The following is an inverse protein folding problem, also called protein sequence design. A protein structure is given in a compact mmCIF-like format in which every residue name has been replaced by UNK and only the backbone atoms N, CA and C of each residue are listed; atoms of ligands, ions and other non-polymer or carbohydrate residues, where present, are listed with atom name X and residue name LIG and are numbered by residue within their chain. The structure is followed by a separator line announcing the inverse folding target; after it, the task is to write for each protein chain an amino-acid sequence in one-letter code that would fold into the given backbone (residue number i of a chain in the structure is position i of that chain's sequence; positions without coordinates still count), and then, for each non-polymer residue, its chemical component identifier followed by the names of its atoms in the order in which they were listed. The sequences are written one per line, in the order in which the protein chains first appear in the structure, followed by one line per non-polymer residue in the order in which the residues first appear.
data_IF_277052024337
#
_entry.id   IF_277052024337
#
_cell.length_a   1.000
_cell.length_b   1.000
_cell.length_c   1.000
_cell.angle_alpha   90.00
_cell.angle_beta   90.00
_cell.angle_gamma   90.00
#
_symmetry.space_group_name_H-M   'P 1'
#
loop_
_entity.id
_entity.type
_entity.pdbx_description
1 polymer ?
#
# COMPACT_ATOMS: atom_id res chain seq x y z
N UNK A 1 33.73 -28.70 -0.80
CA UNK A 1 33.87 -28.59 -1.58
C UNK A 1 32.57 -27.63 -2.82
N UNK A 2 31.49 -27.46 -2.49
CA UNK A 2 29.94 -26.68 -2.74
C UNK A 2 30.64 -25.23 -2.54
N UNK A 3 30.78 -25.37 -0.71
CA UNK A 3 30.72 -23.86 -0.29
C UNK A 3 32.25 -23.22 -0.34
N UNK A 4 33.06 -23.76 -0.52
CA UNK A 4 34.60 -22.93 -1.25
C UNK A 4 34.44 -22.17 -2.61
N UNK A 5 33.88 -23.25 -3.53
CA UNK A 5 33.20 -22.76 -5.02
C UNK A 5 32.59 -21.50 -4.75
N UNK A 6 31.24 -21.52 -4.09
CA UNK A 6 31.05 -20.45 -4.25
C UNK A 6 31.39 -19.17 -3.53
N UNK A 7 32.32 -19.48 -2.75
CA UNK A 7 32.88 -18.26 -2.13
C UNK A 7 33.69 -17.56 -2.92
N UNK A 8 34.63 -18.53 -3.61
CA UNK A 8 35.36 -18.27 -4.86
C UNK A 8 34.64 -17.18 -5.35
N UNK A 9 33.59 -18.01 -6.19
CA UNK A 9 32.99 -17.16 -7.04
C UNK A 9 32.09 -15.87 -6.89
N UNK A 10 32.13 -15.54 -5.49
CA UNK A 10 31.86 -14.43 -5.14
C UNK A 10 32.71 -13.42 -5.02
N UNK A 11 33.80 -13.77 -5.04
CA UNK A 11 35.25 -13.06 -5.01
C UNK A 11 35.56 -12.73 -6.89
N UNK A 12 35.06 -13.24 -7.50
CA UNK A 12 34.59 -13.07 -9.19
C UNK A 12 34.51 -11.53 -9.24
N UNK A 13 35.65 -10.86 -10.15
CA UNK A 13 35.50 -9.80 -11.00
C UNK A 13 34.29 -9.89 -12.27
N UNK A 14 34.24 -11.14 -12.86
CA UNK A 14 33.23 -11.33 -13.90
C UNK A 14 31.99 -11.24 -13.25
N UNK A 15 31.03 -10.54 -14.50
CA UNK A 15 29.47 -10.64 -14.32
C UNK A 15 29.13 -12.05 -14.09
N UNK A 16 28.27 -12.12 -13.11
CA UNK A 16 27.87 -13.43 -12.40
C UNK A 16 26.54 -13.68 -12.41
N UNK A 17 25.57 -14.74 -13.50
CA UNK A 17 24.79 -15.18 -13.72
C UNK A 17 24.05 -16.43 -13.59
N UNK A 18 23.06 -16.13 -12.76
CA UNK A 18 22.76 -17.50 -11.83
C UNK A 18 21.35 -17.72 -13.18
N UNK A 19 20.87 -19.53 -13.05
CA UNK A 19 20.11 -19.60 -13.80
C UNK A 19 19.05 -20.22 -12.71
N UNK A 20 17.65 -20.11 -12.88
CA UNK A 20 16.68 -20.00 -12.11
C UNK A 20 16.48 -19.68 -10.70
N UNK A 21 17.63 -20.07 -9.85
CA UNK A 21 17.63 -19.24 -8.62
C UNK A 21 19.48 -19.61 -8.54
N UNK A 22 19.93 -18.28 -7.56
CA UNK A 22 21.52 -18.62 -7.14
C UNK A 22 21.23 -19.58 -5.79
N UNK A 23 22.79 -20.29 -6.27
CA UNK A 23 23.07 -21.54 -5.58
C UNK A 23 23.05 -21.17 -4.06
N UNK A 24 22.40 -22.05 -3.08
CA UNK A 24 22.33 -21.84 -1.79
C UNK A 24 21.28 -21.06 -1.31
N UNK A 25 20.24 -20.78 -2.28
CA UNK A 25 18.88 -19.33 -1.94
C UNK A 25 18.12 -20.64 -2.16
N UNK A 26 17.01 -20.75 -1.24
CA UNK A 26 15.77 -21.14 -1.30
C UNK A 26 14.73 -20.65 -1.88
N UNK A 27 13.51 -21.23 -2.30
CA UNK A 27 12.87 -20.29 -3.44
C UNK A 27 11.50 -19.84 -2.42
N UNK A 28 11.02 -20.60 -1.00
CA UNK A 28 9.71 -20.13 -0.45
C UNK A 28 9.91 -20.35 1.09
N UNK A 29 11.21 -20.15 1.10
CA UNK A 29 11.59 -20.39 2.68
C UNK A 29 13.01 -19.69 3.05
N UNK A 30 13.28 -18.87 4.09
CA UNK A 30 14.51 -18.65 4.93
C UNK A 30 15.92 -19.11 4.46
N UNK A 31 16.46 -18.81 3.81
CA UNK A 31 18.07 -19.80 3.54
C UNK A 31 18.86 -19.43 4.89
N UNK A 32 19.48 -20.67 5.43
CA UNK A 32 19.95 -20.59 6.33
C UNK A 32 20.99 -19.99 5.96
N UNK A 33 22.06 -19.41 7.21
CA UNK A 33 22.86 -18.16 6.88
C UNK A 33 24.01 -19.18 6.68
N UNK A 34 25.05 -19.04 5.24
CA UNK A 34 25.52 -19.85 4.68
C UNK A 34 26.01 -19.62 3.06
N UNK A 35 26.96 -20.29 2.22
CA UNK A 35 27.33 -19.33 1.20
C UNK A 35 26.13 -19.58 0.37
N UNK A 36 25.50 -18.52 -0.22
CA UNK A 36 24.67 -17.83 -0.94
C UNK A 36 25.56 -17.40 -2.26
N UNK A 37 25.09 -18.09 -3.65
CA UNK A 37 25.92 -17.10 -4.62
C UNK A 37 24.83 -16.04 -5.06
N UNK A 38 26.14 -14.83 -4.84
CA UNK A 38 26.17 -13.46 -5.33
C UNK A 38 26.25 -13.60 -6.54
N UNK A 39 24.79 -13.54 -7.48
CA UNK A 39 24.45 -13.11 -8.81
C UNK A 39 24.35 -11.27 -9.22
N UNK A 40 24.90 -11.27 -10.29
CA UNK A 40 24.91 -9.41 -10.77
C UNK A 40 23.43 -9.89 -11.89
N UNK A 41 22.99 -10.80 -12.23
CA UNK A 41 21.51 -11.15 -12.73
C UNK A 41 21.11 -12.29 -13.03
N UNK A 42 19.75 -12.88 -12.21
CA UNK A 42 19.62 -14.08 -12.40
C UNK A 42 18.01 -14.42 -13.37
N UNK A 43 18.82 -15.27 -14.42
CA UNK A 43 17.64 -15.54 -15.35
C UNK A 43 17.06 -16.63 -14.89
N UNK A 44 15.65 -16.05 -14.52
CA UNK A 44 14.39 -17.45 -13.76
C UNK A 44 13.50 -18.19 -14.13
N UNK A 45 12.92 -18.55 -14.13
CA UNK A 45 11.87 -19.93 -15.24
C UNK A 45 10.56 -19.54 -15.04
N UNK A 46 9.89 -18.80 -15.55
CA UNK A 46 8.71 -18.56 -15.41
C UNK A 46 7.68 -17.80 -14.60
N UNK A 47 8.10 -17.89 -13.66
CA UNK A 47 7.83 -17.51 -12.18
C UNK A 47 8.40 -16.77 -11.38
N UNK A 48 8.98 -15.64 -10.85
CA UNK A 48 9.98 -15.18 -10.23
C UNK A 48 9.96 -16.19 -8.54
N UNK A 49 10.66 -16.68 -8.06
CA UNK A 49 10.84 -17.26 -6.73
C UNK A 49 10.16 -16.02 -5.65
N UNK A 50 9.39 -16.06 -4.55
CA UNK A 50 9.55 -15.47 -3.82
C UNK A 50 10.40 -15.23 -2.91
N UNK A 51 11.34 -15.71 -2.88
CA UNK A 51 12.70 -15.20 -2.12
C UNK A 51 13.71 -13.93 -2.92
N UNK A 52 13.00 -13.76 -4.12
CA UNK A 52 13.35 -13.12 -4.55
C UNK A 52 12.34 -11.29 -4.60
N UNK A 53 11.23 -11.33 -4.40
CA UNK A 53 10.76 -10.31 -3.51
C UNK A 53 11.01 -9.82 -2.54
N UNK A 54 11.80 -10.34 -1.48
CA UNK A 54 12.50 -10.23 -0.38
C UNK A 54 13.51 -9.48 -0.17
N UNK A 55 13.47 -7.99 0.41
CA UNK A 55 14.87 -7.37 0.60
C UNK A 55 16.36 -8.20 1.12
N UNK A 56 15.81 -8.86 2.10
CA UNK A 56 17.27 -9.51 2.44
C UNK A 56 17.63 -11.19 1.62
N UNK A 57 17.47 -10.81 0.34
CA UNK A 57 17.96 -11.28 -0.48
C UNK A 57 18.32 -11.01 -1.73
N UNK A 58 17.92 -9.20 -1.86
CA UNK A 58 18.37 -8.86 -3.31
C UNK A 58 20.27 -8.92 -3.46
N UNK A 59 21.10 -8.54 -2.43
CA UNK A 59 22.45 -8.66 -2.63
C UNK A 59 22.95 -10.19 -3.18
N UNK A 60 21.71 -11.11 -3.25
CA UNK A 60 21.98 -12.52 -4.09
C UNK A 60 21.72 -12.59 -5.15
N UNK A 61 20.21 -12.14 -5.25
CA UNK A 61 19.55 -12.20 -6.85
C UNK A 61 19.82 -11.08 -7.62
N UNK A 62 20.61 -9.83 -7.32
CA UNK A 62 20.77 -9.04 -8.43
C UNK A 62 19.67 -8.98 -9.13
N UNK A 63 19.92 -7.95 -10.41
CA UNK A 63 18.79 -8.19 -11.34
C UNK A 63 17.83 -9.51 -11.72
N UNK A 64 17.21 -9.37 -11.55
CA UNK A 64 16.23 -11.04 -12.33
C UNK A 64 15.07 -10.58 -13.81
N UNK A 65 15.47 -11.74 -14.23
CA UNK A 65 14.50 -11.46 -15.70
C UNK A 65 13.83 -12.89 -15.48
N UNK A 66 12.31 -13.18 -15.87
CA UNK A 66 11.74 -14.00 -15.83
C UNK A 66 11.77 -14.02 -17.29
N UNK A 67 12.04 -15.83 -17.43
CA UNK A 67 12.06 -16.53 -19.21
C UNK A 67 11.52 -17.57 -18.61
N UNK A 68 9.89 -17.30 -20.28
CA UNK A 68 8.91 -18.61 -19.99
C UNK A 68 9.44 -19.41 -20.77
N UNK A 69 9.14 -20.67 -20.39
CA UNK A 69 9.71 -21.98 -20.50
C UNK A 69 8.76 -22.99 -21.67
N UNK A 70 7.62 -22.25 -21.99
CA UNK A 70 6.93 -22.89 -22.13
C UNK A 70 5.95 -24.11 -21.59
N UNK A 71 5.33 -23.52 -20.09
CA UNK A 71 4.68 -24.21 -19.50
C UNK A 71 3.54 -24.31 -20.19
N UNK A 72 2.47 -25.13 -20.11
CA UNK A 72 0.76 -25.44 -20.32
C UNK A 72 0.31 -24.26 -19.74
N UNK A 73 -0.24 -23.17 -20.39
CA UNK A 73 -1.09 -22.52 -19.55
C UNK A 73 -1.88 -22.74 -18.76
N UNK A 74 -3.31 -23.96 -18.95
CA UNK A 74 -3.86 -24.51 -18.14
C UNK A 74 -3.65 -24.77 -16.86
N UNK A 75 -1.82 -25.55 -16.68
CA UNK A 75 -1.58 -25.55 -15.79
C UNK A 75 -0.81 -24.83 -14.56
N UNK A 76 -0.88 -23.46 -15.50
CA UNK A 76 -0.16 -22.37 -14.52
C UNK A 76 -2.08 -21.59 -13.92
N UNK A 77 -2.93 -21.55 -15.04
CA UNK A 77 -3.99 -21.09 -13.93
C UNK A 77 -4.72 -22.33 -13.34
N UNK A 78 -3.99 -23.55 -13.53
CA UNK A 78 -4.94 -24.40 -12.61
C UNK A 78 -4.35 -24.52 -11.31
N UNK A 79 -3.09 -24.54 -10.84
CA UNK A 79 -1.88 -24.34 -9.94
C UNK A 79 -2.33 -23.61 -8.87
N UNK A 80 -2.53 -24.15 -7.65
CA UNK A 80 -3.00 -23.28 -6.28
C UNK A 80 -2.07 -22.60 -5.99
N UNK A 81 -1.62 -21.29 -5.58
CA UNK A 81 -0.65 -20.64 -4.69
C UNK A 81 -1.89 -19.66 -4.12
N UNK A 82 -0.83 -19.25 -2.47
CA UNK A 82 -1.35 -17.60 -1.93
C UNK A 82 -0.68 -17.12 -1.91
N UNK A 83 0.40 -17.12 -3.30
CA UNK A 83 1.34 -15.54 -3.45
C UNK A 83 0.87 -15.58 -4.69
N UNK A 84 0.82 -13.61 -5.20
CA UNK A 84 0.39 -13.37 -6.40
C UNK A 84 0.85 -12.02 -7.11
N UNK A 85 1.55 -12.04 -7.97
CA UNK A 85 1.92 -11.27 -8.44
C UNK A 85 0.94 -9.90 -9.10
N UNK A 86 1.45 -8.78 -8.55
CA UNK A 86 0.24 -7.86 -8.83
C UNK A 86 0.65 -7.24 -10.33
N UNK A 87 -0.20 -7.86 -11.87
CA UNK A 87 0.68 -7.41 -12.94
C UNK A 87 -0.68 -6.71 -13.57
N UNK A 88 -0.60 -5.38 -14.31
CA UNK A 88 -1.24 -4.99 -15.67
C UNK A 88 -2.50 -5.68 -15.59
N UNK A 89 -2.64 -7.30 -16.30
CA UNK A 89 -3.66 -7.96 -16.69
C UNK A 89 -4.28 -8.39 -15.63
N UNK A 90 -4.18 -8.23 -14.46
CA UNK A 90 -5.01 -8.82 -13.14
C UNK A 90 -5.47 -7.08 -12.90
N UNK A 91 -5.12 -6.36 -12.75
CA UNK A 91 -5.55 -4.69 -12.38
C UNK A 91 -6.80 -4.25 -13.08
N UNK A 92 -6.55 -3.98 -14.77
CA UNK A 92 -7.10 -3.27 -15.86
C UNK A 92 -8.64 -4.32 -15.65
N UNK A 93 -8.92 -5.41 -15.45
CA UNK A 93 -10.49 -5.69 -15.49
C UNK A 93 -11.11 -5.00 -14.22
N UNK A 94 -10.25 -4.75 -13.37
CA UNK A 94 -10.95 -4.02 -11.92
C UNK A 94 -11.26 -2.37 -12.18
N UNK A 95 -10.93 -2.02 -13.09
CA UNK A 95 -11.54 -1.01 -13.44
C UNK A 95 -13.01 -0.71 -13.97
N UNK A 96 -13.58 0.14 -12.82
CA UNK A 96 -14.81 0.67 -13.28
C UNK A 96 -14.89 1.85 -14.60
N UNK A 97 -15.71 1.42 -15.76
CA UNK A 97 -15.92 2.74 -16.59
C UNK A 97 -16.90 3.10 -16.38
N UNK A 98 -16.49 5.16 -16.80
CA UNK A 98 -17.38 5.80 -16.34
C UNK A 98 -18.53 6.10 -17.78
N UNK A 99 -19.70 6.44 -17.37
CA UNK A 99 -20.72 6.28 -18.12
C UNK A 99 -21.06 8.15 -18.37
N UNK A 100 -21.39 8.24 -19.53
CA UNK A 100 -22.11 9.62 -19.43
C UNK A 100 -22.96 10.38 -18.91
N UNK A 101 -23.96 9.72 -18.23
CA UNK A 101 -25.13 10.50 -17.27
C UNK A 101 -24.32 9.65 -15.85
N UNK A 102 -23.58 9.67 -15.63
CA UNK A 102 -22.99 9.55 -14.56
C UNK A 102 -22.31 11.33 -13.42
N UNK A 103 -23.14 11.16 -12.46
CA UNK A 103 -23.08 12.35 -11.66
C UNK A 103 -22.20 11.62 -10.33
N UNK A 104 -21.68 13.36 -9.77
CA UNK A 104 -21.03 13.50 -8.71
C UNK A 104 -21.43 12.20 -7.20
N UNK A 105 -22.25 11.83 -6.99
CA UNK A 105 -23.55 11.10 -6.62
C UNK A 105 -22.96 9.18 -6.60
N UNK A 106 -22.44 9.33 -8.11
CA UNK A 106 -22.41 7.76 -8.38
C UNK A 106 -21.14 7.28 -8.51
N UNK A 107 -20.20 8.52 -7.84
CA UNK A 107 -18.69 8.38 -7.24
C UNK A 107 -18.39 8.54 -5.58
N UNK A 108 -19.43 8.79 -5.32
CA UNK A 108 -19.66 8.27 -3.61
C UNK A 108 -18.86 9.74 -3.08
N UNK A 109 -19.08 9.66 -1.81
CA UNK A 109 -18.78 10.50 -0.80
C UNK A 109 -17.64 9.81 0.03
N UNK A 110 -16.91 10.55 0.24
CA UNK A 110 -15.93 9.85 1.04
C UNK A 110 -15.40 10.90 2.46
N UNK A 111 -14.94 10.60 3.27
CA UNK A 111 -14.80 11.36 4.37
C UNK A 111 -13.11 11.01 4.89
N UNK A 112 -12.06 11.94 4.76
CA UNK A 112 -10.72 11.98 5.08
C UNK A 112 -10.96 12.65 6.72
N UNK A 113 -10.17 11.77 7.72
CA UNK A 113 -10.43 12.49 9.22
C UNK A 113 -8.63 12.54 9.22
N UNK A 114 -8.20 13.73 9.35
CA UNK A 114 -7.02 13.78 9.19
C UNK A 114 -6.15 15.09 9.28
N UNK A 115 -4.86 15.14 9.60
CA UNK A 115 -3.83 16.41 9.87
C UNK A 115 -4.57 16.73 11.32
N UNK A 116 -3.72 17.49 12.03
CA UNK A 116 -2.97 18.19 13.10
C UNK A 116 -2.27 19.48 12.98
N UNK A 117 -2.16 20.40 14.55
CA UNK A 117 -0.99 21.37 14.15
C UNK A 117 0.25 20.95 14.02
N UNK A 118 0.98 21.32 12.60
CA UNK A 118 1.97 21.30 12.67
C UNK A 118 2.44 19.97 11.53
N UNK A 119 1.00 19.59 11.35
CA UNK A 119 0.87 18.55 10.53
C UNK A 119 -0.11 18.38 9.27
N UNK A 120 -0.94 19.55 8.80
CA UNK A 120 -1.50 19.92 7.84
C UNK A 120 -1.30 18.99 6.53
N UNK A 121 0.11 19.25 6.24
CA UNK A 121 0.33 18.51 4.84
C UNK A 121 0.14 17.31 4.62
N UNK A 122 -0.21 16.48 5.05
CA UNK A 122 -0.47 14.87 5.40
C UNK A 122 -1.86 14.77 4.77
N UNK A 123 -2.97 15.94 5.41
CA UNK A 123 -3.93 16.35 4.78
C UNK A 123 -4.53 16.75 3.66
N UNK A 124 -3.51 17.45 3.30
CA UNK A 124 -3.71 17.87 1.96
C UNK A 124 -3.28 16.42 0.73
N UNK A 125 -2.06 16.21 1.47
CA UNK A 125 -1.81 15.26 0.41
C UNK A 125 -2.24 14.14 0.05
N UNK A 126 -3.27 13.70 0.99
CA UNK A 126 -4.10 12.59 1.20
C UNK A 126 -5.30 13.02 0.36
N UNK A 127 -6.16 14.38 0.15
CA UNK A 127 -7.07 14.75 -0.35
C UNK A 127 -6.72 14.95 -1.61
N UNK A 128 -5.71 15.60 -1.72
CA UNK A 128 -5.50 15.82 -3.41
C UNK A 128 -5.69 14.37 -4.32
N UNK A 129 -5.24 13.55 -3.51
CA UNK A 129 -4.54 12.18 -4.20
C UNK A 129 -5.79 11.35 -4.12
N UNK A 130 -7.18 11.55 -3.30
CA UNK A 130 -8.39 11.18 -3.10
C UNK A 130 -9.24 11.89 -4.33
N UNK A 131 -8.95 13.21 -4.82
CA UNK A 131 -9.82 13.76 -5.55
C UNK A 131 -9.44 13.06 -6.70
N UNK A 132 -8.59 13.35 -7.05
CA UNK A 132 -7.49 12.26 -8.56
C UNK A 132 -7.55 11.33 -8.71
N UNK A 133 -7.48 10.06 -7.50
CA UNK A 133 -8.12 9.08 -8.29
C UNK A 133 -10.09 8.79 -8.75
N UNK A 134 -10.74 10.07 -8.68
CA UNK A 134 -12.05 9.72 -9.20
C UNK A 134 -13.20 10.06 -8.32
N UNK A 135 -13.16 10.32 -7.21
CA UNK A 135 -14.02 10.09 -6.13
C UNK A 135 -15.02 11.57 -6.45
N UNK A 136 -16.35 11.27 -5.86
CA UNK A 136 -17.51 12.09 -6.47
C UNK A 136 -17.54 13.26 -5.43
N UNK A 137 -17.43 13.08 -4.30
CA UNK A 137 -17.25 14.51 -3.13
C UNK A 137 -16.10 13.81 -2.36
N UNK A 138 -15.83 14.68 -1.92
CA UNK A 138 -14.88 14.85 -0.30
C UNK A 138 -15.12 15.60 0.70
N UNK A 139 -15.25 15.24 1.91
CA UNK A 139 -15.10 15.99 2.85
C UNK A 139 -13.63 15.52 3.93
N UNK A 140 -12.76 16.67 4.19
CA UNK A 140 -12.09 16.07 5.07
C UNK A 140 -12.29 17.01 6.63
N UNK A 141 -11.95 16.32 7.67
CA UNK A 141 -12.15 16.34 8.79
C UNK A 141 -11.26 16.92 9.22
N UNK A 142 -11.00 17.68 9.96
CA UNK A 142 -9.32 18.45 10.54
C UNK A 142 -9.61 19.83 11.59
N UNK A 143 -9.34 19.85 12.00
CA UNK A 143 -9.17 20.52 13.34
C UNK A 143 -9.21 22.36 13.06
N UNK A 144 -9.09 23.19 13.84
CA UNK A 144 -9.41 24.24 13.19
C UNK A 144 -8.45 24.82 12.37
N UNK A 145 -7.12 25.00 12.87
CA UNK A 145 -5.72 25.39 12.22
C UNK A 145 -5.86 24.81 10.74
N UNK A 146 -6.22 23.49 10.63
CA UNK A 146 -5.78 23.16 9.22
C UNK A 146 -7.08 23.60 8.16
N UNK A 147 -7.79 24.39 8.62
CA UNK A 147 -9.08 24.49 7.59
C UNK A 147 -8.63 25.54 6.40
N UNK A 148 -8.14 26.93 6.96
CA UNK A 148 -8.06 27.87 5.78
C UNK A 148 -6.80 27.03 4.92
N UNK A 149 -5.73 26.56 5.24
CA UNK A 149 -4.77 25.90 4.33
C UNK A 149 -5.40 24.53 3.37
N UNK A 150 -6.44 23.90 3.65
CA UNK A 150 -7.05 23.08 3.13
C UNK A 150 -7.83 23.81 1.91
N UNK A 151 -8.66 24.80 2.31
CA UNK A 151 -9.64 25.15 1.50
C UNK A 151 -8.30 26.45 0.63
N UNK A 152 -7.48 26.62 1.00
CA UNK A 152 -6.31 27.64 0.16
C UNK A 152 -5.80 26.68 -0.88
N UNK A 153 -5.44 25.68 -0.82
CA UNK A 153 -4.83 24.16 -1.56
C UNK A 153 -6.06 23.50 -2.31
N UNK A 154 -7.01 23.15 -1.71
CA UNK A 154 -8.26 22.29 -2.60
C UNK A 154 -9.49 22.73 -2.12
N UNK A 155 -9.69 23.61 -2.96
CA UNK A 155 -10.88 24.44 -2.97
C UNK A 155 -12.33 23.67 -3.58
N UNK A 156 -11.82 22.06 -4.24
CA UNK A 156 -12.68 20.98 -4.50
C UNK A 156 -12.97 19.99 -3.16
N UNK A 157 -13.06 20.12 -1.64
CA UNK A 157 -12.75 19.74 -0.42
C UNK A 157 -13.65 20.87 -0.19
N UNK A 158 -14.42 19.74 0.61
CA UNK A 158 -15.52 20.00 1.31
C UNK A 158 -14.95 20.23 2.65
N UNK A 159 -14.75 21.17 3.71
CA UNK A 159 -14.35 20.86 5.09
C UNK A 159 -15.98 20.60 6.17
N UNK A 160 -15.38 19.81 6.87
CA UNK A 160 -16.10 18.72 8.28
C UNK A 160 -14.95 19.42 9.47
N UNK A 161 -15.61 20.58 10.07
CA UNK A 161 -14.60 21.02 10.77
C UNK A 161 -14.92 20.21 11.98
N UNK A 162 -13.53 19.91 12.65
CA UNK A 162 -13.65 19.53 14.46
C UNK A 162 -13.79 20.75 15.55
N UNK A 163 -14.35 20.42 16.50
CA UNK A 163 -14.53 21.48 17.69
C UNK A 163 -13.27 21.83 18.22
N UNK A 164 -11.53 21.10 17.91
CA UNK A 164 -10.88 21.58 18.69
C UNK A 164 -9.56 22.26 17.51
N UNK A 165 -8.90 23.50 17.85
CA UNK A 165 -7.97 23.80 17.62
C UNK A 165 -6.90 23.06 16.73
N UNK A 166 -6.90 22.18 17.18
CA UNK A 166 -5.60 21.95 16.85
C UNK A 166 -5.35 20.14 16.81
N UNK A 167 -6.29 18.80 17.13
CA UNK A 167 -5.95 18.01 17.24
C UNK A 167 -7.40 17.47 17.12
N UNK A 168 -7.79 16.02 16.34
CA UNK A 168 -8.73 15.49 15.82
C UNK A 168 -9.12 14.74 17.51
N UNK A 169 -10.61 15.57 17.44
CA UNK A 169 -11.41 15.50 19.20
C UNK A 169 -12.41 14.95 18.86
N UNK A 170 -13.76 15.02 17.94
CA UNK A 170 -14.41 14.87 17.75
C UNK A 170 -15.35 14.62 16.04
N UNK A 171 -16.61 13.87 15.91
CA UNK A 171 -16.51 13.91 14.94
C UNK A 171 -18.29 14.18 14.76
N UNK A 172 -18.93 14.27 13.39
CA UNK A 172 -20.23 14.22 13.40
C UNK A 172 -20.89 12.84 13.00
N UNK A 173 -22.41 12.88 12.27
CA UNK A 173 -22.95 11.65 11.76
C UNK A 173 -21.88 11.34 10.38
N UNK A 174 -21.57 9.82 10.07
CA UNK A 174 -21.17 9.52 9.35
C UNK A 174 -21.94 8.63 8.02
N UNK A 175 -23.35 9.11 8.20
CA UNK A 175 -24.35 8.64 7.04
C UNK A 175 -24.41 9.14 5.84
N UNK A 176 -23.52 9.89 5.63
CA UNK A 176 -23.68 10.38 4.51
C UNK A 176 -22.72 10.01 3.23
N UNK A 177 -21.49 9.95 3.98
CA UNK A 177 -20.51 8.94 3.58
C UNK A 177 -20.55 7.45 3.05
N UNK A 178 -19.92 7.73 2.07
CA UNK A 178 -19.53 6.14 1.24
C UNK A 178 -18.81 5.00 1.99
N UNK A 179 -17.25 5.62 2.22
CA UNK A 179 -16.40 5.51 2.48
C UNK A 179 -15.37 6.79 3.93
N UNK A 180 -14.59 5.83 4.66
CA UNK A 180 -14.15 6.79 5.88
C UNK A 180 -12.17 6.35 5.69
N UNK A 181 -11.61 7.39 5.89
CA UNK A 181 -10.41 7.09 5.72
C UNK A 181 -9.15 7.79 7.17
N UNK A 182 -9.04 7.72 7.85
CA UNK A 182 -8.49 7.96 8.85
C UNK A 182 -6.52 7.88 9.21
N UNK A 183 -6.26 8.83 9.64
CA UNK A 183 -4.58 8.86 10.20
C UNK A 183 -3.52 9.49 9.87
N UNK A 184 -3.60 9.22 8.50
CA UNK A 184 -2.26 10.83 8.03
C UNK A 184 -2.38 12.07 9.15
N UNK A 185 -1.22 12.27 9.50
CA UNK A 185 -0.66 13.36 10.76
C UNK A 185 -1.53 13.77 11.54
N UNK A 186 -2.57 12.34 11.94
CA UNK A 186 -3.46 12.60 13.21
C UNK A 186 -2.89 13.18 14.83
N UNK A 187 -1.61 12.44 14.78
CA UNK A 187 -1.22 12.89 16.50
C UNK A 187 -1.62 11.65 17.10
N UNK A 188 -1.15 11.97 18.13
CA UNK A 188 -1.69 10.65 19.37
C UNK A 188 -2.25 11.84 20.62
N UNK A 189 -2.59 12.67 20.74
CA UNK A 189 -3.60 13.42 21.60
C UNK A 189 -4.41 12.34 22.40
N UNK A 190 -4.95 12.99 23.62
CA UNK A 190 -5.76 11.61 24.42
C UNK A 190 -6.91 12.28 23.50
N UNK A 191 -7.48 13.12 23.49
CA UNK A 191 -8.42 13.50 22.58
C UNK A 191 -8.80 12.69 21.09
N UNK A 192 -7.54 12.81 20.55
CA UNK A 192 -7.68 11.69 19.31
C UNK A 192 -7.63 10.58 19.66
N UNK A 193 -7.08 9.79 20.67
CA UNK A 193 -7.20 8.69 20.93
C UNK A 193 -8.97 8.49 21.41
N UNK A 194 -9.32 9.12 22.06
CA UNK A 194 -10.88 8.67 22.70
C UNK A 194 -11.76 8.95 21.08
N UNK A 195 -11.41 10.08 20.41
CA UNK A 195 -12.04 9.90 19.41
C UNK A 195 -11.81 8.80 17.97
N UNK A 196 -10.72 8.21 18.18
CA UNK A 196 -10.74 7.51 17.35
C UNK A 196 -11.08 6.22 17.66
N UNK A 197 -11.21 5.48 19.52
CA UNK A 197 -11.65 4.59 19.56
C UNK A 197 -13.12 4.66 19.22
N UNK A 198 -13.94 5.35 19.43
CA UNK A 198 -15.31 6.06 19.10
C UNK A 198 -15.71 5.72 17.68
N UNK A 199 -14.84 6.38 16.99
CA UNK A 199 -14.73 5.98 15.17
C UNK A 199 -15.18 4.43 15.12
N UNK A 200 -13.88 3.71 15.65
CA UNK A 200 -13.78 2.87 15.27
C UNK A 200 -15.16 1.50 15.88
N UNK A 201 -15.96 2.43 16.97
CA UNK A 201 -17.38 1.77 17.46
C UNK A 201 -18.27 2.19 15.98
N UNK A 202 -18.44 3.30 15.95
CA UNK A 202 -19.47 3.70 15.10
C UNK A 202 -19.88 3.38 13.73
N UNK A 203 -18.60 3.23 13.22
CA UNK A 203 -18.20 3.36 11.39
C UNK A 203 -18.84 2.64 10.79
N UNK A 204 -19.78 2.03 10.15
CA UNK A 204 -20.35 0.91 9.23
C UNK A 204 -19.83 0.87 7.96
N UNK A 205 -19.31 1.92 7.42
CA UNK A 205 -19.01 2.16 6.53
C UNK A 205 -17.00 1.46 5.60
N UNK A 206 -16.67 1.25 4.94
CA UNK A 206 -15.28 0.75 4.44
C UNK A 206 -14.53 1.53 5.33
N UNK A 207 -13.29 1.23 5.48
CA UNK A 207 -12.62 1.89 6.23
C UNK A 207 -11.13 1.57 6.25
N UNK A 208 -10.23 2.93 5.99
CA UNK A 208 -8.93 2.66 5.63
C UNK A 208 -8.01 3.40 6.73
N UNK A 209 -6.72 2.56 7.50
CA UNK A 209 -6.48 3.50 8.61
C UNK A 209 -4.65 3.47 8.11
N UNK A 210 -4.26 4.30 8.49
CA UNK A 210 -3.26 4.61 8.30
C UNK A 210 -1.82 5.23 8.87
N UNK A 211 -0.89 5.52 9.58
CA UNK A 211 0.10 6.30 10.38
C UNK A 211 -0.33 6.50 12.11
N UNK A 212 -1.04 7.79 12.45
CA UNK A 212 -1.21 7.52 13.38
C UNK A 212 -2.04 7.41 14.15
N UNK A 213 -3.04 6.97 13.16
CA UNK A 213 -4.20 6.00 13.69
C UNK A 213 -3.79 4.57 14.01
N UNK A 214 -2.68 3.58 12.72
CA UNK A 214 -1.66 2.61 13.00
C UNK A 214 -1.11 2.59 14.66
N UNK A 215 -0.34 3.96 14.66
CA UNK A 215 0.33 3.88 16.02
C UNK A 215 -0.81 3.68 17.13
N UNK A 216 -1.76 4.59 17.37
CA UNK A 216 -3.17 4.17 18.50
C UNK A 216 -3.18 2.90 18.65
N UNK A 217 -3.56 2.27 17.58
CA UNK A 217 -3.95 1.12 17.46
C UNK A 217 -3.07 -0.06 18.34
N UNK A 218 -2.13 0.05 17.74
CA UNK A 218 -0.78 -0.45 17.86
C UNK A 218 -0.57 -0.32 19.84
N UNK A 219 -1.14 0.69 20.44
CA UNK A 219 -0.74 1.17 21.41
C UNK A 219 -1.90 0.75 22.29
N UNK A 220 -3.12 0.05 21.64
CA UNK A 220 -4.53 -0.36 21.97
C UNK A 220 -5.19 -1.86 21.47
N UNK A 221 -4.21 -2.61 21.75
CA UNK A 221 -4.52 -3.99 20.72
C UNK A 221 -6.00 -4.90 21.08
N UNK A 222 -6.17 -4.20 22.12
CA UNK A 222 -7.90 -4.73 22.21
C UNK A 222 -8.35 -4.06 21.23
N UNK A 223 -8.70 -3.36 20.66
CA UNK A 223 -9.71 -2.43 19.81
C UNK A 223 -9.92 -3.24 18.21
N UNK A 224 -8.46 -4.32 17.82
CA UNK A 224 -8.32 -4.95 16.66
C UNK A 224 -9.83 -6.00 16.38
N UNK A 225 -10.11 -6.04 17.21
CA UNK A 225 -11.38 -7.41 16.95
C UNK A 225 -12.75 -6.38 16.67
N UNK A 226 -12.72 -5.21 16.98
CA UNK A 226 -13.39 -4.29 16.89
C UNK A 226 -13.94 -3.49 15.49
N UNK A 227 -12.61 -3.79 14.53
CA UNK A 227 -12.54 -3.47 13.17
C UNK A 227 -13.64 -3.44 12.62
N UNK A 228 -14.44 -2.51 11.66
CA UNK A 228 -15.22 -2.80 10.84
C UNK A 228 -14.68 -4.64 9.76
N UNK A 229 -15.69 -5.25 9.45
CA UNK A 229 -14.56 -6.19 8.65
C UNK A 229 -14.42 -5.90 7.45
N UNK A 230 -13.40 -6.13 6.66
CA UNK A 230 -12.41 -6.26 5.85
C UNK A 230 -11.60 -4.39 5.74
N UNK A 231 -11.61 -3.86 6.94
CA UNK A 231 -10.95 -2.92 7.21
C UNK A 231 -9.69 -2.93 6.75
N UNK A 232 -9.17 -1.74 5.67
CA UNK A 232 -7.74 -1.98 5.04
C UNK A 232 -6.76 -0.97 6.35
N UNK A 233 -5.49 -1.71 6.80
CA UNK A 233 -4.83 -1.25 7.54
C UNK A 233 -3.46 -1.09 6.25
N UNK A 234 -3.07 0.30 6.76
CA UNK A 234 -1.69 0.90 5.48
C UNK A 234 -0.13 0.57 6.55
N UNK A 235 0.43 -0.20 7.30
CA UNK A 235 1.33 0.28 7.45
C UNK A 235 2.98 0.20 7.30
N UNK A 236 3.47 0.92 7.24
CA UNK A 236 5.26 0.83 7.08
C UNK A 236 5.71 -0.25 7.71
N UNK A 237 6.83 -1.08 7.29
CA UNK A 237 7.37 -2.02 8.25
C UNK A 237 7.19 -1.82 9.91
N UNK A 238 8.11 -1.02 10.30
CA UNK A 238 8.36 -0.38 11.61
C UNK A 238 6.66 -0.51 11.99
N UNK A 239 5.32 0.27 11.81
CA UNK A 239 4.39 0.33 12.44
C UNK A 239 3.63 -0.94 12.01
N UNK A 240 3.89 -1.87 11.38
CA UNK A 240 3.78 -3.14 11.39
C UNK A 240 4.39 -4.18 12.14
N UNK A 241 5.60 -4.01 12.42
CA UNK A 241 6.35 -4.22 13.77
C UNK A 241 5.41 -4.13 15.28
N UNK A 242 5.13 -2.71 15.35
CA UNK A 242 4.45 -2.31 16.59
C UNK A 242 2.84 -3.16 16.69
N UNK A 243 1.81 -3.25 15.75
CA UNK A 243 0.94 -3.73 15.59
C UNK A 243 1.24 -5.25 15.85
N UNK A 244 2.08 -6.17 15.56
CA UNK A 244 2.02 -7.59 15.53
C UNK A 244 3.51 -8.08 16.17
N UNK A 245 4.56 -7.44 16.81
CA UNK A 245 6.05 -8.17 17.31
C UNK A 245 6.46 -7.82 15.94
N UNK A 246 7.90 -7.66 16.92
CA UNK A 246 9.09 -8.11 15.74
C UNK A 246 9.38 -9.50 15.09
N UNK A 247 9.61 -9.17 13.90
CA UNK A 247 10.00 -10.15 12.81
C UNK A 247 12.08 -10.64 12.96
N UNK A 248 11.83 -11.69 12.77
CA UNK A 248 13.52 -12.08 12.57
C UNK A 248 13.96 -12.12 10.94
N UNK A 249 12.79 -12.47 10.20
CA UNK A 249 13.10 -12.48 8.83
C UNK A 249 11.63 -11.84 7.65
N UNK A 250 11.75 -11.71 6.70
CA UNK A 250 10.74 -11.02 5.80
C UNK A 250 9.58 -12.30 5.59
N UNK A 251 10.33 -13.30 5.61
CA UNK A 251 9.14 -14.31 5.42
C UNK A 251 8.38 -14.54 6.80
N UNK A 252 9.05 -14.83 8.04
CA UNK A 252 7.83 -14.22 9.26
C UNK A 252 7.27 -12.98 9.08
N UNK A 253 7.46 -12.30 8.80
CA UNK A 253 6.83 -10.97 8.89
C UNK A 253 5.98 -11.22 7.43
N UNK A 254 6.11 -11.68 6.68
CA UNK A 254 4.53 -12.26 5.60
C UNK A 254 3.54 -12.86 6.37
N UNK A 255 4.29 -13.82 6.91
CA UNK A 255 3.26 -14.86 7.89
C UNK A 255 2.48 -14.38 9.21
N UNK A 256 3.60 -13.14 9.49
CA UNK A 256 2.65 -12.35 10.44
C UNK A 256 1.39 -11.34 9.95
N UNK A 257 1.71 -11.12 9.05
CA UNK A 257 1.09 -10.53 7.86
C UNK A 257 0.00 -10.79 7.80
N UNK A 258 -0.60 -12.25 7.26
CA UNK A 258 -1.16 -13.34 6.40
C UNK A 258 -2.52 -13.36 8.05
N UNK A 259 -1.63 -13.69 9.37
CA UNK A 259 -2.36 -14.47 10.29
C UNK A 259 -2.87 -13.08 10.59
N UNK A 260 -2.26 -12.13 10.77
CA UNK A 260 -3.28 -10.45 11.36
C UNK A 260 -4.55 -10.22 10.03
N UNK A 261 -4.48 -10.24 9.09
CA UNK A 261 -5.35 -10.47 8.11
C UNK A 261 -6.54 -11.39 7.96
N UNK A 262 -5.99 -12.63 8.27
CA UNK A 262 -7.06 -13.59 8.80
C UNK A 262 -7.76 -13.82 10.45
N UNK A 263 -7.44 -13.53 11.16
CA UNK A 263 -7.30 -13.33 12.38
C UNK A 263 -8.96 -12.07 12.52
N UNK A 264 -8.20 -11.43 11.97
CA UNK A 264 -9.14 -9.99 12.15
C UNK A 264 -10.29 -9.47 11.40
N UNK A 265 -10.12 -10.53 10.07
CA UNK A 265 -11.07 -10.28 8.80
C UNK A 265 -10.99 -8.80 8.16
N UNK A 266 -9.43 -8.53 8.10
CA UNK A 266 -8.52 -6.68 7.53
C UNK A 266 -8.36 -7.05 6.30
N UNK A 267 -7.67 -6.48 5.40
CA UNK A 267 -6.56 -6.31 4.47
C UNK A 267 -5.72 -5.75 4.97
N UNK A 268 -4.68 -6.33 5.02
CA UNK A 268 -3.52 -5.50 5.38
C UNK A 268 -2.48 -5.00 4.17
N UNK A 269 -1.98 -4.36 4.43
CA UNK A 269 -0.91 -3.63 3.01
C UNK A 269 0.53 -2.95 4.10
N UNK A 270 1.92 -3.87 3.68
CA UNK A 270 2.39 -3.67 4.16
C UNK A 270 3.39 -2.68 3.02
N UNK A 271 4.04 -1.34 3.86
CA UNK A 271 4.73 -1.11 2.27
C UNK A 271 5.91 -1.73 2.11
N UNK A 272 6.61 -1.09 0.85
CA UNK A 272 8.05 -1.68 0.64
C UNK A 272 8.35 -1.80 -0.64
N UNK A 273 9.40 -1.71 -1.27
CA UNK A 273 9.76 -2.20 -2.50
C UNK A 273 8.68 -2.95 -3.53
N UNK A 274 8.80 -4.15 -2.53
CA UNK A 274 7.41 -4.98 -3.06
C UNK A 274 6.30 -4.94 -2.20
N UNK A 275 5.52 -3.52 -2.25
CA UNK A 275 4.20 -3.22 -1.23
C UNK A 275 3.88 -5.02 -1.06
N UNK A 276 3.15 -5.60 -0.05
CA UNK A 276 2.20 -6.84 -0.25
C UNK A 276 0.87 -6.27 0.37
N UNK A 277 -0.07 -7.18 0.10
CA UNK A 277 -1.54 -6.72 0.10
C UNK A 277 -1.80 -8.60 0.46
N UNK A 278 -2.20 -8.27 2.17
CA UNK A 278 -2.67 -9.56 2.30
C UNK A 278 -4.24 -9.69 2.61
N UNK A 279 -4.95 -10.40 2.17
CA UNK A 279 -6.47 -10.71 1.72
C UNK A 279 -6.81 -11.48 2.86
N UNK A 280 -8.20 -11.48 3.60
CA UNK A 280 -8.68 -11.74 4.54
C UNK A 280 -8.44 -13.41 4.50
N UNK A 281 -8.72 -14.18 3.50
CA UNK A 281 -8.93 -15.23 2.78
C UNK A 281 -7.34 -15.89 3.07
N UNK A 282 -6.13 -15.36 3.29
CA UNK A 282 -4.65 -15.57 3.39
C UNK A 282 -4.03 -15.32 2.42
N UNK A 283 -4.48 -14.93 1.02
CA UNK A 283 -3.95 -14.70 0.05
C UNK A 283 -2.96 -13.56 0.24
N UNK A 284 -1.88 -13.38 -0.21
CA UNK A 284 -1.05 -12.03 -0.18
C UNK A 284 -0.95 -11.87 -1.85
N UNK A 285 -0.99 -10.54 -2.31
CA UNK A 285 -0.34 -9.87 -3.37
C UNK A 285 0.57 -9.30 -3.39
N UNK A 286 1.59 -9.26 -4.01
CA UNK A 286 3.40 -8.77 -4.17
C UNK A 286 3.02 -7.83 -5.01
N UNK A 287 3.27 -6.18 -5.19
CA UNK A 287 3.02 -5.56 -5.87
C UNK A 287 4.19 -5.31 -7.04
N UNK A 288 3.87 -4.81 -8.21
CA UNK A 288 5.04 -4.50 -9.51
C UNK A 288 5.82 -3.36 -9.40
N UNK A 289 5.10 -2.76 -9.33
CA UNK A 289 5.17 -1.33 -9.59
C UNK A 289 5.75 -0.72 -8.57
N UNK A 290 6.64 0.66 -8.76
CA UNK A 290 7.05 1.86 -8.13
C UNK A 290 8.41 1.97 -8.32
N UNK A 291 8.90 2.90 -7.23
CA UNK A 291 10.55 2.92 -7.37
C UNK A 291 11.40 3.73 -6.46
N UNK A 292 12.28 3.43 -6.08
CA UNK A 292 13.27 3.90 -4.79
C UNK A 292 12.91 5.75 -4.66
N UNK A 293 12.83 6.29 -5.98
CA UNK A 293 12.04 8.07 -5.30
C UNK A 293 10.94 7.97 -5.22
N UNK A 294 9.93 7.18 -4.91
CA UNK A 294 8.65 6.97 -4.11
C UNK A 294 8.75 6.86 -2.29
N UNK A 295 10.44 6.59 -2.17
CA UNK A 295 10.84 6.59 -0.61
C UNK A 295 11.12 7.90 -0.35
N UNK A 296 10.06 8.62 -0.34
CA UNK A 296 9.71 10.58 0.28
C UNK A 296 8.38 10.56 1.63
N UNK A 297 8.62 11.16 2.24
CA UNK A 297 7.60 11.95 3.23
C UNK A 297 6.42 12.08 2.29
N UNK A 298 5.12 12.17 2.92
CA UNK A 298 3.80 12.26 2.12
C UNK A 298 3.07 11.25 1.02
N UNK A 299 4.42 9.75 0.69
CA UNK A 299 3.90 9.23 -0.28
C UNK A 299 2.95 8.25 0.38
N UNK A 300 3.02 7.84 1.43
CA UNK A 300 1.87 7.35 2.45
C UNK A 300 0.49 7.82 2.50
N UNK A 301 0.64 8.93 2.71
CA UNK A 301 -0.58 9.85 2.60
C UNK A 301 -1.07 9.54 1.49
N UNK A 302 -0.72 10.07 0.29
CA UNK A 302 -1.30 9.79 -0.94
C UNK A 302 -1.93 8.18 -1.55
N UNK A 303 -1.40 7.33 -0.82
CA UNK A 303 -1.84 5.90 -1.14
C UNK A 303 -2.97 5.80 -0.54
N UNK A 304 -2.89 6.42 1.05
CA UNK A 304 -4.42 6.18 2.15
C UNK A 304 -5.32 7.06 0.97
N UNK A 305 -5.15 8.41 0.63
CA UNK A 305 -6.18 9.04 -0.60
C UNK A 305 -6.93 8.43 -1.72
N UNK A 306 -5.31 7.90 -2.37
CA UNK A 306 -6.00 6.61 -3.23
C UNK A 306 -7.24 5.55 -3.23
N UNK A 307 -7.20 4.77 -1.86
CA UNK A 307 -7.50 3.95 -1.67
C UNK A 307 -8.65 3.86 -1.09
N UNK A 308 -8.93 5.18 -0.03
CA UNK A 308 -10.06 5.77 0.43
C UNK A 308 -10.91 6.38 -0.57
N UNK A 309 -10.32 6.72 -1.98
CA UNK A 309 -11.31 7.26 -2.83
C UNK A 309 -11.81 5.91 -3.96
N UNK A 310 -10.91 4.66 -4.13
CA UNK A 310 -11.12 3.90 -4.81
C UNK A 310 -12.56 3.10 -4.07
N UNK A 311 -12.65 3.06 -2.35
CA UNK A 311 -13.11 2.60 -1.35
C UNK A 311 -14.94 3.05 -1.79
N UNK A 312 -14.47 4.66 -1.43
CA UNK A 312 -15.85 5.88 -1.00
C UNK A 312 -16.68 5.66 -2.70
N UNK A 313 -15.32 4.64 -3.89
CA UNK A 313 -16.45 4.63 -5.71
C UNK A 313 -16.74 3.32 -5.74
N UNK A 314 -17.11 2.73 -4.23
CA UNK A 314 -18.14 1.61 -4.23
C UNK A 314 -16.82 0.26 -5.13
N UNK A 315 -15.32 0.48 -5.00
CA UNK A 315 -14.24 -0.87 -5.16
C UNK A 315 -14.57 -1.58 -3.75
N UNK A 316 -15.08 -3.19 -3.67
CA UNK A 316 -14.56 -3.94 -2.78
C UNK A 316 -13.00 -3.61 -1.89
N UNK A 317 -13.13 -4.02 -0.78
CA UNK A 317 -11.80 -3.35 0.03
C UNK A 317 -10.50 -4.42 -0.42
N UNK A 318 -11.17 -5.31 -1.15
CA UNK A 318 -9.77 -6.43 -1.70
C UNK A 318 -9.38 -5.72 -2.90
N UNK A 319 -10.39 -4.92 -3.97
CA UNK A 319 -9.74 -4.26 -5.15
C UNK A 319 -9.52 -3.28 -4.79
N UNK A 320 -9.87 -2.02 -4.04
CA UNK A 320 -9.43 -0.83 -3.54
C UNK A 320 -8.01 -0.76 -2.87
N UNK A 321 -7.64 -2.04 -2.11
CA UNK A 321 -6.58 -2.36 -1.88
C UNK A 321 -5.13 -2.53 -2.81
N UNK A 322 -5.71 -3.68 -3.78
CA UNK A 322 -4.67 -4.14 -5.15
C UNK A 322 -4.92 -3.26 -5.86
N UNK A 323 -5.76 -2.49 -6.06
CA UNK A 323 -5.98 -1.20 -7.67
C UNK A 323 -4.88 -0.28 -7.07
N UNK A 324 -5.52 0.05 -5.46
CA UNK A 324 -4.66 1.09 -5.05
C UNK A 324 -3.00 1.58 -5.25
N UNK A 325 -2.73 0.10 -4.86
CA UNK A 325 -1.15 0.20 -4.51
C UNK A 325 -0.43 -0.23 -5.85
N UNK A 326 -1.29 -0.53 -6.97
CA UNK A 326 -0.80 -0.27 -8.07
C UNK A 326 -0.65 0.71 -9.06
N UNK A 327 -1.66 1.66 -8.87
CA UNK A 327 -1.68 2.77 -9.56
C UNK A 327 -0.92 3.88 -8.74
N UNK A 328 -0.86 3.64 -7.70
CA UNK A 328 0.38 4.49 -6.60
C UNK A 328 2.10 4.24 -7.51
N UNK A 329 1.83 3.01 -7.40
CA UNK A 329 3.52 2.72 -7.80
C UNK A 329 3.54 3.30 -9.40
N UNK A 330 2.58 2.80 -10.28
CA UNK A 330 2.61 3.32 -11.49
C UNK A 330 2.54 4.53 -11.82
N UNK A 331 1.86 5.52 -11.25
CA UNK A 331 2.06 6.80 -10.92
C UNK A 331 3.24 7.36 -10.89
N UNK A 332 4.08 6.63 -9.37
CA UNK A 332 5.56 7.25 -9.05
C UNK A 332 6.32 6.64 -10.27
N UNK A 333 6.63 5.61 -10.99
CA UNK A 333 7.28 4.98 -11.81
C UNK A 333 7.32 6.17 -12.95
N UNK A 334 6.06 6.41 -13.59
CA UNK A 334 5.75 7.50 -14.68
C UNK A 334 6.10 8.73 -14.22
N UNK A 335 6.15 9.28 -12.98
CA UNK A 335 6.65 11.05 -12.58
C UNK A 335 8.26 10.22 -12.62
N UNK A 336 8.54 9.16 -11.78
CA UNK A 336 10.07 9.09 -12.17
C UNK A 336 10.47 8.99 -13.62
N UNK A 337 10.17 8.84 -14.96
CA UNK A 337 10.49 8.73 -16.12
C UNK A 337 10.65 10.23 -16.07
N UNK A 338 9.79 10.65 -15.77
CA UNK A 338 9.75 12.00 -16.37
C UNK A 338 10.66 13.28 -15.84
N UNK A 339 10.96 13.09 -14.66
CA UNK A 339 11.67 14.13 -13.85
C UNK A 339 12.88 13.50 -12.35
N UNK A 340 13.08 12.71 -12.66
CA UNK A 340 14.24 11.29 -12.40
C UNK A 340 13.70 10.76 -10.73
N UNK A 341 14.23 10.36 -10.24
CA UNK A 341 13.57 9.46 -9.06
C UNK A 341 13.89 9.86 -7.72
N UNK A 342 15.57 11.29 -7.68
CA UNK A 342 15.85 11.93 -6.86
C UNK A 342 15.01 13.30 -6.62
N UNK A 343 14.36 13.89 -7.53
CA UNK A 343 13.54 15.01 -7.28
C UNK A 343 12.17 14.76 -7.40
N UNK A 344 11.61 13.38 -7.05
CA UNK A 344 10.09 12.85 -6.77
C UNK A 344 9.98 12.91 -5.13
N UNK A 345 8.91 13.97 -5.56
CA UNK A 345 8.18 14.50 -4.10
C UNK A 345 6.57 13.90 -4.40
N UNK A 346 5.73 13.33 -3.05
CA UNK A 346 4.74 12.89 -3.25
C UNK A 346 3.45 13.71 -3.82
N UNK A 347 3.09 14.63 -4.04
CA UNK A 347 3.22 15.83 -4.81
C UNK A 347 2.90 15.24 -6.45
N UNK A 348 3.96 15.05 -6.90
CA UNK A 348 4.79 14.08 -8.15
C UNK A 348 3.83 12.97 -8.53
N UNK A 349 3.18 11.96 -7.28
CA UNK A 349 2.72 10.90 -7.85
C UNK A 349 1.09 11.14 -7.93
N UNK A 350 0.95 11.99 -7.50
CA UNK A 350 -0.30 12.42 -7.40
C UNK A 350 -1.19 13.10 -8.93
N UNK A 351 -0.33 14.09 -9.17
CA UNK A 351 -0.13 14.95 -10.60
C UNK A 351 -0.17 13.59 -11.93
N UNK A 352 0.69 12.56 -11.18
CA UNK A 352 0.31 11.40 -12.67
C UNK A 352 0.03 10.31 -12.60
N UNK A 353 -1.51 10.45 -11.04
CA UNK A 353 -2.47 9.79 -11.38
C UNK A 353 -3.51 9.23 -12.48
N UNK A 354 -3.43 10.01 -13.38
CA UNK A 354 -4.19 10.77 -14.85
C UNK A 354 -3.63 9.64 -15.52
N UNK A 355 -2.02 10.20 -15.71
CA UNK A 355 -1.00 9.25 -16.89
C UNK A 355 -1.29 7.97 -16.22
N UNK A 356 -1.84 7.46 -15.05
CA UNK A 356 -1.10 5.88 -14.34
C UNK A 356 -2.52 5.18 -15.30
N UNK A 357 -4.09 6.02 -14.65
CA UNK A 357 -4.94 5.41 -15.51
C UNK A 357 -5.06 5.25 -17.08
N UNK A 358 -4.29 6.35 -18.08
CA UNK A 358 -4.14 6.16 -18.80
C UNK A 358 -3.38 5.16 -18.87
N UNK A 359 -2.22 4.97 -18.73
CA UNK A 359 -1.24 3.33 -19.12
C UNK A 359 -1.61 2.19 -19.08
N UNK A 360 -3.10 2.64 -17.74
CA UNK A 360 -4.06 0.75 -17.46
C UNK A 360 -5.00 0.44 -18.40
N UNK A 361 -5.58 1.61 -18.85
CA UNK A 361 -6.57 1.90 -19.89
C UNK A 361 -6.07 1.24 -20.74
N UNK A 362 -4.73 1.28 -21.47
CA UNK A 362 -4.15 1.23 -22.77
C UNK A 362 -4.34 -0.25 -23.16
N UNK A 363 -3.87 -0.49 -24.56
CA UNK A 363 -4.23 -2.16 -25.38
C UNK A 363 -2.79 -2.89 -24.96
#
# INVERSE_FOLDING_TARGET
MTTDLIAYLNQSKAIRVAIDIPSGLFADQPSALGFIFKADYTLTFQNPKLAFLLPENDPYVGRFEVLDIGLHPRYLEEVETNNLLTVKAMVKPILHNRTKYSHKGTYGHALLIAGSEGKTGAALLGAKACLRTGVGLLSVHLPKVAQLPLQTAIPEAMIDGDDSETCFSTFGHLDAFTAVGVGPGLGKADDTVRALKRLIHEVQVPLVMDADALNILSDNPTWLPFLPAKTILTPHPKEFERLVGKSATTFERLEKQRELAIKHNTVVIVKGAHTTVAMPNGTVFFNTTGNPGMATAGSGDVLTGIILSLLAQRYSPEEAAVLGVYLHGLAGDLAAEEIGQEALIASDITEHLGKAYAALRAK
#
